data_IF_194233787747
#
_entry.id   IF_194233787747
#
_cell.length_a   1.000
_cell.length_b   1.000
_cell.length_c   1.000
_cell.angle_alpha   90.00
_cell.angle_beta   90.00
_cell.angle_gamma   90.00
#
_symmetry.space_group_name_H-M   'P 1'
#
loop_
_entity.id
_entity.type
_entity.pdbx_description
1 polymer ?
#
# COMPACT_ATOMS: atom_id res chain seq x y z
N UNK A 1 -47.15 -66.61 0.70
CA UNK A 1 -47.37 -64.86 1.84
C UNK A 1 -46.36 -65.15 2.73
N UNK A 2 -45.31 -64.58 2.70
CA UNK A 2 -44.34 -63.30 3.54
C UNK A 2 -44.43 -63.49 5.20
N UNK A 3 -43.80 -63.09 5.73
CA UNK A 3 -42.09 -62.64 5.33
C UNK A 3 -40.95 -62.94 6.15
N UNK A 4 -39.69 -62.71 5.60
CA UNK A 4 -38.65 -62.88 6.26
C UNK A 4 -37.98 -61.20 6.49
N UNK A 5 -37.59 -60.99 7.76
CA UNK A 5 -37.23 -59.64 8.40
C UNK A 5 -36.04 -59.42 8.04
N UNK A 6 -35.42 -58.71 7.44
CA UNK A 6 -33.73 -58.29 6.80
C UNK A 6 -34.03 -57.10 7.39
N UNK A 7 -33.31 -57.08 8.79
CA UNK A 7 -32.42 -55.98 9.62
C UNK A 7 -31.24 -55.30 8.82
N UNK A 8 -31.66 -54.26 8.04
CA UNK A 8 -30.88 -53.63 6.92
C UNK A 8 -30.04 -52.63 8.50
N UNK A 9 -28.75 -53.14 8.88
CA UNK A 9 -27.77 -52.36 9.68
C UNK A 9 -27.36 -51.31 8.72
N UNK A 10 -28.18 -50.68 9.27
CA UNK A 10 -27.87 -48.80 8.98
C UNK A 10 -26.59 -48.48 9.17
N UNK A 11 -25.73 -48.67 8.87
CA UNK A 11 -24.00 -47.82 9.11
C UNK A 11 -24.18 -46.49 8.70
N UNK A 12 -24.50 -45.78 9.96
CA UNK A 12 -24.27 -44.51 10.25
C UNK A 12 -22.82 -44.20 9.45
N UNK A 13 -23.00 -43.60 8.40
CA UNK A 13 -21.75 -42.71 8.04
C UNK A 13 -21.89 -40.95 8.46
N UNK A 14 -20.84 -41.87 9.93
CA UNK A 14 -20.49 -40.26 10.32
C UNK A 14 -20.34 -39.15 9.63
N UNK A 15 -20.77 -38.63 8.91
CA UNK A 15 -20.49 -37.00 7.96
C UNK A 15 -19.43 -36.88 8.73
N UNK A 16 -18.48 -36.85 8.79
CA UNK A 16 -17.09 -35.72 8.60
C UNK A 16 -17.54 -35.23 8.42
N UNK A 17 -17.91 -33.76 10.02
CA UNK A 17 -17.89 -32.29 9.71
C UNK A 17 -16.58 -32.03 9.16
N UNK A 18 -16.66 -32.12 8.51
CA UNK A 18 -15.46 -31.26 7.55
C UNK A 18 -15.71 -29.68 8.20
N UNK A 19 -15.05 -29.61 9.22
CA UNK A 19 -14.82 -27.46 9.49
C UNK A 19 -13.93 -27.65 8.10
N UNK A 20 -14.38 -27.14 7.12
CA UNK A 20 -13.87 -26.60 5.97
C UNK A 20 -14.62 -25.33 6.16
N UNK A 21 -13.10 -24.52 7.31
CA UNK A 21 -12.79 -23.71 7.88
C UNK A 21 -12.81 -22.64 6.40
N UNK A 22 -13.68 -21.91 6.17
CA UNK A 22 -13.87 -20.98 5.06
C UNK A 22 -12.46 -20.34 4.50
N UNK A 23 -11.16 -21.11 4.41
CA UNK A 23 -10.32 -20.97 3.87
C UNK A 23 -10.16 -19.99 2.78
N UNK A 24 -9.69 -18.57 3.05
CA UNK A 24 -9.69 -17.41 2.18
C UNK A 24 -8.34 -18.23 1.14
N UNK A 25 -8.56 -18.02 -0.17
CA UNK A 25 -7.67 -18.24 -1.04
C UNK A 25 -6.35 -17.25 -1.17
N UNK A 26 -5.13 -17.41 -1.53
CA UNK A 26 -4.01 -16.52 -1.62
C UNK A 26 -4.38 -15.35 -2.75
N UNK A 27 -5.13 -15.85 -3.25
CA UNK A 27 -5.34 -15.04 -4.74
C UNK A 27 -6.66 -13.92 -4.30
N UNK A 28 -7.25 -14.50 -3.58
CA UNK A 28 -8.15 -13.00 -3.06
C UNK A 28 -7.68 -12.21 -2.57
N UNK A 29 -6.66 -12.20 -1.03
CA UNK A 29 -6.33 -11.76 -0.87
C UNK A 29 -5.20 -10.61 -1.00
N UNK A 30 -4.77 -11.01 -2.38
CA UNK A 30 -3.97 -10.40 -3.26
C UNK A 30 -4.33 -9.26 -4.23
N UNK A 31 -5.64 -9.78 -4.90
CA UNK A 31 -6.63 -9.22 -5.67
C UNK A 31 -7.34 -8.01 -4.93
N UNK A 32 -7.14 -7.96 -3.66
CA UNK A 32 -7.68 -7.31 -3.00
C UNK A 32 -6.32 -5.75 -2.65
N UNK A 33 -5.05 -6.28 -2.30
CA UNK A 33 -3.86 -5.70 -1.61
C UNK A 33 -3.49 -4.78 -3.32
N UNK A 34 -3.69 -5.48 -4.54
CA UNK A 34 -3.16 -4.73 -5.74
C UNK A 34 -3.37 -3.43 -6.09
N UNK A 35 -5.05 -3.58 -6.11
CA UNK A 35 -5.93 -2.18 -6.47
C UNK A 35 -4.88 -0.93 -5.45
N UNK A 36 -5.04 -1.44 -4.33
CA UNK A 36 -4.65 -0.34 -2.77
C UNK A 36 -3.41 -0.22 -3.05
N UNK A 37 -2.57 -0.77 -3.75
CA UNK A 37 -0.68 -0.41 -4.04
C UNK A 37 -0.90 0.22 -5.05
N UNK A 38 -1.42 -0.10 -6.28
CA UNK A 38 -1.72 0.74 -7.50
C UNK A 38 -2.00 1.92 -7.81
N UNK A 39 -3.39 2.38 -6.43
CA UNK A 39 -3.65 3.54 -6.01
C UNK A 39 -2.64 4.46 -5.56
N UNK A 40 -2.59 4.01 -4.28
CA UNK A 40 -0.97 4.47 -4.04
C UNK A 40 -0.19 4.94 -4.62
N UNK A 41 0.69 4.09 -5.77
CA UNK A 41 1.10 4.91 -6.49
C UNK A 41 0.74 5.79 -7.68
N UNK A 42 -0.67 6.21 -7.57
CA UNK A 42 -0.85 7.21 -8.28
C UNK A 42 -1.48 8.23 -7.65
N UNK A 43 -1.50 8.33 -6.14
CA UNK A 43 -0.94 9.17 -5.06
C UNK A 43 -0.37 10.37 -5.63
N UNK A 44 -0.51 11.91 -5.25
CA UNK A 44 0.91 12.62 -5.45
C UNK A 44 1.36 12.57 -3.53
N UNK A 45 2.82 12.65 -3.81
CA UNK A 45 3.81 12.47 -2.42
C UNK A 45 4.54 14.11 -2.27
N UNK A 46 4.54 13.77 -1.25
CA UNK A 46 6.01 14.75 -1.01
C UNK A 46 7.45 14.41 -0.85
N UNK A 47 7.24 13.10 -0.74
CA UNK A 47 8.45 12.69 -0.85
C UNK A 47 9.25 12.41 -2.42
N UNK A 48 8.68 12.63 -3.67
CA UNK A 48 9.31 12.63 -4.83
C UNK A 48 10.58 13.63 -4.86
N UNK A 49 10.89 13.28 -5.18
CA UNK A 49 12.30 14.50 -5.33
C UNK A 49 12.13 15.25 -6.79
N UNK A 50 12.44 16.05 -6.89
CA UNK A 50 12.99 17.21 -7.93
C UNK A 50 14.08 16.55 -9.16
N UNK A 51 13.36 15.37 -8.86
CA UNK A 51 13.97 14.70 -10.40
C UNK A 51 12.23 14.65 -11.27
N UNK A 52 12.50 14.96 -12.34
CA UNK A 52 11.03 15.10 -13.13
C UNK A 52 10.41 13.69 -13.59
N UNK A 53 11.17 12.99 -13.37
CA UNK A 53 11.18 11.59 -14.50
C UNK A 53 11.30 10.16 -13.59
N UNK A 54 11.70 10.25 -12.30
CA UNK A 54 11.63 9.07 -11.54
C UNK A 54 10.91 8.39 -11.36
N UNK A 55 10.05 7.52 -12.59
CA UNK A 55 9.25 6.31 -12.02
C UNK A 55 9.93 5.52 -11.26
N UNK A 56 10.77 5.35 -10.27
CA UNK A 56 11.61 4.91 -9.02
C UNK A 56 10.12 5.29 -8.11
N UNK A 57 10.39 6.40 -7.87
CA UNK A 57 9.45 6.53 -6.45
C UNK A 57 8.18 6.22 -6.56
N UNK A 58 7.15 6.42 -7.87
CA UNK A 58 5.90 5.88 -8.70
C UNK A 58 5.92 4.40 -8.02
N UNK A 59 6.92 3.99 -8.59
CA UNK A 59 6.81 2.46 -8.17
C UNK A 59 7.19 2.17 -6.68
N UNK A 60 8.08 2.70 -6.09
CA UNK A 60 8.49 2.88 -4.52
C UNK A 60 7.24 3.17 -3.76
N UNK A 61 5.94 3.44 -4.14
CA UNK A 61 4.48 3.75 -3.47
C UNK A 61 4.22 2.37 -3.28
N UNK A 62 4.35 1.81 -3.78
CA UNK A 62 4.06 0.25 -3.89
C UNK A 62 4.38 -0.66 -2.74
N UNK A 63 5.36 0.28 -1.95
CA UNK A 63 5.65 0.00 -0.78
C UNK A 63 4.91 0.81 0.33
N UNK A 64 3.98 -0.30 1.43
CA UNK A 64 3.68 0.56 2.28
C UNK A 64 4.21 0.75 3.14
N UNK A 65 5.98 0.71 3.23
CA UNK A 65 6.61 1.41 4.67
C UNK A 65 6.73 2.79 3.90
N UNK A 66 6.92 2.80 2.63
CA UNK A 66 6.68 4.68 1.82
C UNK A 66 5.59 5.00 1.65
N UNK A 67 4.49 4.31 1.86
CA UNK A 67 3.27 5.15 2.03
C UNK A 67 3.04 5.46 3.48
N UNK A 68 3.86 4.63 4.69
CA UNK A 68 3.45 5.39 6.08
C UNK A 68 4.41 6.82 6.27
N UNK A 69 5.81 6.64 5.32
CA UNK A 69 6.79 7.65 5.46
C UNK A 69 5.94 8.73 5.20
N UNK A 70 5.28 8.56 3.77
CA UNK A 70 4.62 9.72 3.03
C UNK A 70 3.70 10.40 3.54
N UNK A 71 2.76 9.68 4.23
CA UNK A 71 1.95 10.18 5.46
C UNK A 71 2.23 11.31 7.00
N UNK A 72 3.39 10.25 6.96
CA UNK A 72 4.30 10.82 8.16
C UNK A 72 4.76 12.25 7.99
N UNK A 73 5.38 12.41 6.65
CA UNK A 73 6.06 13.38 6.52
C UNK A 73 5.29 14.54 5.93
N UNK A 74 4.02 14.26 5.39
CA UNK A 74 2.87 15.18 5.21
C UNK A 74 2.18 15.91 6.93
N UNK A 75 2.09 15.22 7.87
CA UNK A 75 1.41 15.20 9.22
C UNK A 75 2.73 15.88 10.23
N UNK A 76 3.55 15.85 9.67
CA UNK A 76 4.98 16.72 10.11
C UNK A 76 4.59 17.80 9.88
N UNK A 77 4.97 18.19 8.34
CA UNK A 77 4.76 19.52 7.32
C UNK A 77 3.49 20.08 8.16
N UNK A 78 2.20 19.65 8.48
CA UNK A 78 0.93 19.93 8.78
C UNK A 78 1.51 20.47 10.12
N UNK A 79 1.91 19.93 11.08
CA UNK A 79 2.47 20.21 12.64
C UNK A 79 2.74 21.53 12.08
N UNK A 80 4.10 21.63 11.74
CA UNK A 80 5.39 22.57 11.49
C UNK A 80 4.80 23.87 10.87
N UNK A 81 4.10 23.95 10.09
CA UNK A 81 2.95 24.96 9.25
C UNK A 81 2.00 25.76 9.93
N UNK A 82 1.19 24.77 11.03
CA UNK A 82 -0.01 25.27 11.84
C UNK A 82 1.26 26.02 12.74
N UNK A 83 2.33 25.62 13.14
CA UNK A 83 2.56 26.06 14.53
C UNK A 83 3.77 27.41 14.08
N UNK A 84 3.78 27.85 12.78
CA UNK A 84 4.20 29.37 12.08
C UNK A 84 3.06 29.86 11.87
N UNK A 85 1.85 29.92 11.09
CA UNK A 85 0.72 30.28 10.47
C UNK A 85 -0.27 30.29 11.57
N UNK A 86 -0.20 29.69 12.61
CA UNK A 86 -1.36 30.02 13.72
C UNK A 86 -2.75 30.01 13.29
N UNK A 87 -2.58 29.02 11.84
CA UNK A 87 -3.76 28.56 11.39
C UNK A 87 -3.84 27.35 10.39
N UNK A 88 -4.69 26.57 10.93
CA UNK A 88 -4.38 24.66 10.34
C UNK A 88 -4.76 24.96 8.58
N UNK A 89 -5.65 25.72 8.88
CA UNK A 89 -6.22 26.05 7.27
C UNK A 89 -5.15 26.76 5.95
N UNK A 90 -4.47 27.70 6.52
CA UNK A 90 -2.95 28.34 6.18
C UNK A 90 -2.19 27.34 6.13
N UNK A 91 -2.04 26.25 7.03
CA UNK A 91 -1.14 25.24 6.76
C UNK A 91 -0.98 24.24 5.86
N UNK A 92 -2.32 23.99 5.57
CA UNK A 92 -2.94 22.43 4.83
C UNK A 92 -2.95 23.61 3.80
N UNK A 93 -2.81 25.05 3.45
CA UNK A 93 -2.79 25.51 2.27
C UNK A 93 -1.26 25.18 1.35
N UNK A 94 -0.76 25.78 2.41
CA UNK A 94 0.80 25.50 2.12
C UNK A 94 1.60 23.78 1.97
N UNK A 95 1.42 23.05 2.84
CA UNK A 95 1.62 21.55 2.53
C UNK A 95 0.86 21.18 1.23
N UNK A 96 -0.60 21.46 1.13
CA UNK A 96 -0.67 21.06 -0.30
C UNK A 96 0.33 21.96 -1.56
N UNK A 97 0.66 23.03 -1.61
CA UNK A 97 1.04 23.58 -2.52
C UNK A 97 2.48 22.58 -2.67
N UNK A 98 2.92 22.32 -1.64
CA UNK A 98 4.88 22.09 -1.39
C UNK A 98 4.30 20.92 -1.78
N UNK A 99 3.18 19.72 -2.23
CA UNK A 99 3.23 18.44 -2.69
C UNK A 99 3.02 18.54 -3.97
N UNK A 100 2.30 19.90 -4.58
CA UNK A 100 2.02 19.83 -5.63
C UNK A 100 3.07 20.42 -6.39
N UNK A 101 3.82 21.39 -6.32
CA UNK A 101 5.15 22.18 -6.26
C UNK A 101 6.54 21.08 -6.38
N UNK A 102 6.34 19.89 -5.67
CA UNK A 102 7.33 18.79 -5.74
C UNK A 102 6.72 17.96 -6.34
N UNK A 103 6.01 17.45 -6.93
CA UNK A 103 4.85 16.48 -8.29
C UNK A 103 5.82 16.98 -9.73
N UNK A 104 5.58 18.33 -9.49
CA UNK A 104 5.35 18.93 -11.04
C UNK A 104 7.07 19.80 -11.14
N UNK A 105 7.57 20.33 -10.65
CA UNK A 105 8.88 20.47 -10.78
C UNK A 105 8.47 22.23 -11.32
N UNK A 106 9.56 22.89 -12.59
CA UNK A 106 9.57 23.98 -13.41
C UNK A 106 8.30 23.68 -13.82
N UNK A 107 7.10 23.13 -14.13
CA UNK A 107 5.97 22.57 -14.85
C UNK A 107 4.81 23.33 -13.96
N UNK A 108 5.07 24.53 -13.11
CA UNK A 108 4.17 24.48 -12.10
C UNK A 108 3.34 25.28 -12.71
N UNK A 109 3.62 26.65 -13.21
CA UNK A 109 3.31 27.66 -14.53
C UNK A 109 2.64 26.94 -15.27
N UNK A 110 2.97 26.02 -15.76
CA UNK A 110 2.18 25.05 -17.17
C UNK A 110 0.76 24.38 -16.48
N UNK A 111 0.64 24.53 -15.07
CA UNK A 111 -0.41 23.80 -14.51
C UNK A 111 -1.16 24.60 -13.98
N UNK A 112 -0.89 25.93 -13.48
CA UNK A 112 -1.99 26.92 -13.13
C UNK A 112 -2.66 27.17 -14.08
N UNK A 113 -2.47 26.90 -15.54
CA UNK A 113 -3.09 27.06 -16.76
C UNK A 113 -4.13 25.67 -16.74
N UNK A 114 -3.30 24.12 -16.69
CA UNK A 114 -4.52 23.04 -16.47
C UNK A 114 -5.31 22.90 -15.57
N UNK A 115 -6.50 22.85 -16.59
CA UNK A 115 -7.73 22.30 -15.96
C UNK A 115 -8.21 21.08 -15.08
N UNK A 116 -7.28 19.65 -15.14
CA UNK A 116 -6.83 18.60 -15.27
C UNK A 116 -6.65 18.48 -13.09
N UNK A 117 -5.85 19.40 -13.28
CA UNK A 117 -5.75 19.35 -11.56
C UNK A 117 -6.19 20.34 -10.70
N UNK A 118 -7.09 21.21 -10.99
CA UNK A 118 -8.00 21.74 -10.78
C UNK A 118 -9.55 20.76 -10.40
N UNK A 119 -9.45 19.91 -11.10
CA UNK A 119 -10.89 19.33 -10.87
C UNK A 119 -10.64 18.59 -9.96
N UNK A 120 -11.25 18.18 -8.53
CA UNK A 120 -11.17 17.40 -7.46
C UNK A 120 -11.74 16.35 -7.34
N UNK A 121 -12.19 16.08 -8.44
CA UNK A 121 -13.04 14.57 -8.84
C UNK A 121 -12.32 13.27 -9.32
N UNK A 122 -10.99 13.60 -9.70
CA UNK A 122 -10.12 12.88 -9.72
C UNK A 122 -9.75 12.11 -8.17
N UNK A 123 -9.17 12.97 -7.60
CA UNK A 123 -9.32 12.78 -6.46
C UNK A 123 -9.88 11.83 -5.72
N UNK A 124 -11.09 12.25 -6.03
CA UNK A 124 -12.11 11.34 -5.01
C UNK A 124 -12.65 10.28 -5.67
N UNK A 125 -12.80 10.26 -7.19
CA UNK A 125 -12.49 8.82 -8.13
C UNK A 125 -11.21 7.99 -7.25
N UNK A 126 -10.06 8.20 -7.23
CA UNK A 126 -9.58 7.24 -6.73
C UNK A 126 -9.36 7.26 -5.37
N UNK A 127 -9.77 7.63 -4.74
CA UNK A 127 -10.14 7.61 -3.64
C UNK A 127 -11.06 6.56 -3.37
N UNK A 128 -12.27 6.45 -4.07
CA UNK A 128 -13.47 5.55 -3.94
C UNK A 128 -12.83 4.37 -4.48
N UNK A 129 -12.26 4.36 -5.33
CA UNK A 129 -11.01 3.34 -5.84
C UNK A 129 -10.79 2.25 -4.83
N UNK A 130 -9.78 3.69 -3.97
CA UNK A 130 -9.13 2.79 -2.98
C UNK A 130 -10.24 2.61 -1.75
N UNK A 131 -11.47 2.88 -1.74
CA UNK A 131 -11.93 2.44 -1.05
C UNK A 131 -13.23 1.05 -0.90
N UNK A 132 -13.65 0.89 -1.64
CA UNK A 132 -14.08 -0.47 -2.03
C UNK A 132 -13.04 -1.77 -1.86
N UNK A 133 -11.96 -2.25 -2.72
CA UNK A 133 -10.76 -3.35 -2.28
C UNK A 133 -10.81 -3.26 -0.72
N UNK A 134 -10.31 -2.21 -0.17
CA UNK A 134 -10.15 -1.71 1.44
C UNK A 134 -11.35 -2.54 1.97
N UNK A 135 -12.24 -2.30 1.70
CA UNK A 135 -13.68 -2.87 2.59
C UNK A 135 -13.87 -4.08 2.64
N UNK A 136 -13.05 -4.43 1.20
CA UNK A 136 -13.60 -5.86 1.01
C UNK A 136 -13.03 -6.35 1.80
N UNK A 137 -11.65 -6.28 1.80
CA UNK A 137 -10.45 -6.93 2.25
C UNK A 137 -10.53 -6.81 4.03
N UNK A 138 -10.90 -5.91 4.51
CA UNK A 138 -11.46 -5.59 6.44
C UNK A 138 -12.15 -6.12 6.58
N UNK A 139 -13.05 -6.79 5.49
CA UNK A 139 -13.91 -7.50 5.75
C UNK A 139 -13.82 -9.35 6.09
N UNK A 140 -12.93 -9.65 5.07
CA UNK A 140 -12.43 -11.12 4.79
C UNK A 140 -12.22 -11.34 6.11
N UNK A 141 -12.24 -12.40 7.19
CA UNK A 141 -11.85 -13.36 8.21
C UNK A 141 -10.36 -14.09 8.21
N UNK A 142 -9.79 -14.17 9.26
CA UNK A 142 -8.53 -14.99 9.11
C UNK A 142 -7.48 -14.18 8.59
N UNK A 143 -7.24 -13.10 7.83
CA UNK A 143 -6.27 -12.55 7.07
C UNK A 143 -5.78 -11.83 8.10
N UNK A 144 -5.25 -11.00 9.27
CA UNK A 144 -5.26 -10.09 10.16
C UNK A 144 -3.78 -9.41 9.62
N UNK A 145 -3.21 -9.99 9.00
CA UNK A 145 -1.64 -9.02 8.26
C UNK A 145 -2.11 -8.72 7.02
N UNK A 146 -3.32 -9.14 6.28
CA UNK A 146 -3.67 -8.52 4.92
C UNK A 146 -4.04 -7.04 5.85
N UNK A 147 -5.23 -7.44 6.27
CA UNK A 147 -5.96 -6.32 6.79
C UNK A 147 -4.81 -4.72 7.78
N UNK A 148 -3.73 -4.88 7.92
CA UNK A 148 -2.58 -4.12 8.39
C UNK A 148 -2.30 -3.18 7.33
N UNK A 149 -1.62 -4.30 6.17
CA UNK A 149 -1.46 -3.81 4.80
C UNK A 149 -2.53 -2.96 4.49
N UNK A 150 -3.92 -3.51 3.68
CA UNK A 150 -5.07 -2.51 3.16
C UNK A 150 -5.12 -1.12 4.44
N UNK A 151 -5.19 -0.96 5.64
CA UNK A 151 -5.37 -0.09 6.19
C UNK A 151 -4.26 0.72 6.33
N UNK A 152 -2.56 0.49 6.41
CA UNK A 152 -1.58 1.18 6.02
C UNK A 152 -1.88 2.38 4.59
N UNK A 153 -2.21 1.41 3.09
CA UNK A 153 -2.60 1.84 2.41
C UNK A 153 -3.42 3.03 2.49
N UNK A 154 -4.41 2.64 2.52
CA UNK A 154 -5.66 3.31 3.09
C UNK A 154 -5.79 4.74 4.32
N UNK A 155 -4.84 4.40 4.69
CA UNK A 155 -4.30 5.49 6.42
C UNK A 155 -3.50 6.95 4.94
N UNK A 156 -2.42 6.18 3.93
CA UNK A 156 -2.28 7.55 3.55
C UNK A 156 -2.79 8.07 2.93
N UNK A 157 -4.00 7.73 1.67
CA UNK A 157 -5.58 8.18 1.38
C UNK A 157 -6.04 9.09 2.37
N UNK A 158 -6.22 8.46 3.87
CA UNK A 158 -6.96 9.53 4.97
C UNK A 158 -6.71 10.54 4.82
N UNK A 159 -5.13 10.73 5.48
CA UNK A 159 -3.92 11.91 5.41
C UNK A 159 -3.95 12.75 4.77
N UNK A 160 -3.82 12.67 3.48
CA UNK A 160 -3.80 13.41 1.95
C UNK A 160 -5.49 14.14 1.69
N UNK A 161 -6.22 13.00 2.05
CA UNK A 161 -7.53 13.92 1.92
C UNK A 161 -8.00 14.05 3.19
N UNK A 162 -7.55 14.46 4.07
CA UNK A 162 -8.14 15.49 5.09
C UNK A 162 -6.83 16.46 5.05
N UNK A 163 -5.69 16.64 4.57
CA UNK A 163 -4.69 18.12 3.86
C UNK A 163 -5.52 18.64 3.07
N UNK A 164 -6.14 17.95 2.12
CA UNK A 164 -6.82 18.51 0.97
C UNK A 164 -7.89 19.45 1.24
N UNK A 165 -9.04 18.63 2.07
CA UNK A 165 -9.82 19.01 2.68
C UNK A 165 -10.20 20.08 3.64
N UNK A 166 -9.22 20.56 4.27
CA UNK A 166 -8.51 21.74 5.22
C UNK A 166 -7.92 22.66 4.34
N UNK A 167 -7.83 22.70 3.16
CA UNK A 167 -7.02 24.14 2.63
C UNK A 167 -8.23 24.69 2.10
N UNK A 168 -8.05 26.08 2.20
CA UNK A 168 -9.50 26.84 1.46
C UNK A 168 -10.02 27.07 0.15
N UNK A 169 -10.97 27.35 -0.20
CA UNK A 169 -11.38 26.64 -1.40
C UNK A 169 -10.68 28.10 -2.59
N UNK A 170 -10.03 27.49 -3.65
CA UNK A 170 -9.50 28.28 -4.42
C UNK A 170 -7.48 28.21 -3.80
N UNK A 171 -7.35 27.55 -2.94
CA UNK A 171 -6.12 27.53 -2.67
C UNK A 171 -4.17 27.34 -3.51
N UNK A 172 -5.23 26.69 -4.85
CA UNK A 172 -4.58 27.01 -5.97
C UNK A 172 -4.08 28.07 -6.68
N UNK A 173 -5.09 28.95 -6.58
CA UNK A 173 -5.02 30.45 -7.22
C UNK A 173 -4.42 31.27 -6.07
N UNK A 174 -4.15 31.30 -5.22
CA UNK A 174 -3.28 31.67 -4.29
C UNK A 174 -1.60 31.38 -3.96
N UNK A 175 -0.83 30.96 -4.70
CA UNK A 175 0.65 30.47 -4.41
C UNK A 175 1.06 31.40 -2.86
N UNK A 176 2.02 30.48 -2.24
CA UNK A 176 2.85 31.16 -1.20
C UNK A 176 3.89 32.18 -1.91
N UNK A 177 4.10 33.25 -1.21
CA UNK A 177 4.79 33.80 -1.84
C UNK A 177 6.21 33.36 -2.10
N UNK A 178 6.92 33.45 -3.82
CA UNK A 178 8.21 32.83 -3.70
C UNK A 178 9.36 33.93 -2.90
N UNK A 179 10.07 33.16 -2.39
CA UNK A 179 11.34 33.43 -2.10
C UNK A 179 12.47 33.80 -2.82
N UNK A 180 12.84 35.26 -3.47
CA UNK A 180 13.71 35.48 -3.87
C UNK A 180 14.91 34.35 -4.44
N UNK A 181 15.19 34.58 -5.64
CA UNK A 181 16.53 32.98 -5.79
C UNK A 181 17.57 33.83 -5.91
N UNK A 182 17.77 33.44 -4.54
CA UNK A 182 19.73 33.47 -3.58
C UNK A 182 19.02 33.87 -1.94
N UNK A 183 17.92 33.64 -1.52
CA UNK A 183 17.15 33.56 -0.09
C UNK A 183 17.98 32.33 -0.16
N UNK A 184 18.00 31.86 1.20
CA UNK A 184 18.39 30.68 1.95
C UNK A 184 17.27 30.28 2.75
N UNK A 185 17.01 28.41 2.37
CA UNK A 185 16.13 28.14 2.56
C UNK A 185 15.48 28.37 3.90
N UNK A 186 14.34 28.51 4.75
CA UNK A 186 13.83 28.81 5.86
C UNK A 186 14.50 27.44 6.86
N UNK A 187 14.89 27.79 7.88
CA UNK A 187 14.64 26.88 9.22
C UNK A 187 13.91 25.37 8.59
N UNK A 188 12.92 25.86 8.61
CA UNK A 188 11.54 24.96 8.54
C UNK A 188 11.84 24.27 7.36
N UNK A 189 11.93 24.72 6.31
CA UNK A 189 12.20 24.08 4.67
C UNK A 189 14.07 22.98 4.78
N UNK A 190 15.02 23.22 5.88
CA UNK A 190 16.01 22.71 5.75
C UNK A 190 15.52 21.51 6.60
N UNK A 191 14.47 21.56 7.79
CA UNK A 191 14.65 20.73 8.95
C UNK A 191 13.42 19.29 7.89
N UNK A 192 12.49 20.02 7.28
CA UNK A 192 11.67 19.28 6.26
C UNK A 192 12.19 18.71 5.54
N UNK A 193 13.47 19.21 4.53
CA UNK A 193 14.07 18.54 3.62
C UNK A 193 14.95 16.98 4.73
N UNK A 194 15.52 17.76 5.85
CA UNK A 194 16.39 16.28 6.37
C UNK A 194 15.55 15.17 6.73
N UNK A 195 14.46 15.46 7.05
CA UNK A 195 12.94 14.80 7.99
C UNK A 195 12.46 13.68 6.79
N UNK A 196 12.30 14.24 5.40
CA UNK A 196 12.24 13.83 4.28
C UNK A 196 13.24 12.56 3.91
N UNK A 197 14.16 13.05 3.75
CA UNK A 197 15.74 12.22 3.06
C UNK A 197 15.60 10.90 4.76
N UNK A 198 15.66 11.29 5.95
CA UNK A 198 15.46 10.19 7.20
C UNK A 198 14.20 9.40 6.77
N UNK A 199 13.38 9.84 6.77
CA UNK A 199 12.33 9.03 6.63
C UNK A 199 12.04 7.91 5.27
N UNK A 200 12.82 8.42 4.13
CA UNK A 200 12.59 7.96 3.03
C UNK A 200 13.85 6.32 3.08
N UNK A 201 15.03 6.58 3.81
CA UNK A 201 16.24 6.03 4.11
C UNK A 201 15.93 4.80 4.70
N UNK A 202 14.78 4.99 6.07
CA UNK A 202 14.34 4.48 6.97
C UNK A 202 13.58 3.10 6.36
N UNK A 203 12.12 3.90 5.79
CA UNK A 203 11.07 3.36 4.86
C UNK A 203 11.77 2.39 4.19
N UNK A 204 12.59 2.94 3.09
CA UNK A 204 13.56 1.99 1.97
C UNK A 204 14.09 1.12 2.43
N UNK A 205 15.20 0.95 3.41
CA UNK A 205 15.78 -0.14 4.22
C UNK A 205 14.70 -1.04 5.02
N UNK A 206 14.10 -0.51 5.30
CA UNK A 206 12.87 -1.73 6.28
C UNK A 206 12.41 -2.59 5.10
N UNK A 207 11.65 -1.61 4.01
CA UNK A 207 11.21 -2.59 2.47
C UNK A 207 12.53 -3.38 2.00
N UNK A 208 13.86 -3.20 2.17
CA UNK A 208 14.97 -3.85 1.60
C UNK A 208 14.79 -4.99 2.75
N UNK A 209 14.75 -4.95 3.44
CA UNK A 209 15.02 -6.02 4.68
C UNK A 209 13.83 -6.86 4.44
N UNK A 210 12.84 -6.61 4.90
CA UNK A 210 11.30 -6.88 4.64
C UNK A 210 11.29 -8.02 3.10
N UNK A 211 12.03 -7.46 2.31
CA UNK A 211 11.47 -7.94 0.82
C UNK A 211 12.65 -8.95 0.67
N UNK A 212 14.30 -8.95 1.09
CA UNK A 212 14.74 -10.00 1.47
C UNK A 212 14.59 -11.12 2.11
N UNK A 213 14.30 -10.84 3.68
CA UNK A 213 13.58 -12.02 4.15
C UNK A 213 12.34 -12.71 3.24
N UNK A 214 11.39 -11.83 2.87
CA UNK A 214 10.61 -12.89 2.13
C UNK A 214 11.09 -13.71 0.72
N UNK A 215 11.76 -13.22 -0.08
CA UNK A 215 12.98 -14.27 -0.88
C UNK A 215 13.52 -15.07 0.23
N UNK A 216 14.23 -15.09 1.11
CA UNK A 216 14.48 -16.52 2.01
C UNK A 216 13.68 -17.43 2.29
N UNK A 217 12.87 -16.80 2.82
CA UNK A 217 11.83 -17.85 3.15
C UNK A 217 10.93 -18.73 1.33
N UNK A 218 10.49 -17.74 0.76
CA UNK A 218 10.03 -18.32 -0.55
C UNK A 218 11.59 -19.45 -1.28
N UNK A 219 12.81 -18.96 -1.07
CA UNK A 219 13.75 -20.04 -1.56
C UNK A 219 13.52 -20.81 -0.41
N UNK A 220 13.89 -21.27 0.71
CA UNK A 220 14.03 -22.09 1.86
C UNK A 220 12.50 -23.33 1.36
N UNK A 221 11.21 -22.67 1.40
CA UNK A 221 9.76 -23.34 0.54
C UNK A 221 9.82 -24.01 -0.35
N UNK A 222 10.88 -23.74 -1.54
CA UNK A 222 11.20 -24.17 -2.68
C UNK A 222 11.68 -25.43 -2.57
N UNK A 223 13.18 -25.29 -1.83
CA UNK A 223 14.23 -26.55 -1.27
C UNK A 223 13.40 -27.35 -0.73
N UNK A 224 12.50 -26.98 0.45
CA UNK A 224 11.65 -28.23 1.03
C UNK A 224 11.08 -29.42 -0.51
N UNK A 225 10.11 -28.57 -1.02
CA UNK A 225 9.33 -29.22 -1.56
C UNK A 225 10.14 -30.20 -2.78
N UNK A 226 11.69 -29.50 -3.01
CA UNK A 226 12.07 -30.22 -4.13
C UNK A 226 12.75 -31.48 -3.36
N UNK A 227 12.89 -31.43 -2.22
CA UNK A 227 13.37 -32.69 -1.60
C UNK A 227 12.82 -33.38 -1.40
N UNK A 228 11.09 -33.24 -0.99
CA UNK A 228 10.02 -34.27 -0.94
C UNK A 228 9.80 -34.82 -2.07
N UNK A 229 10.13 -34.08 -3.11
CA UNK A 229 9.32 -34.45 -4.83
C UNK A 229 10.63 -35.23 -4.55
N UNK A 230 11.61 -35.32 -4.75
CA UNK A 230 13.14 -36.04 -5.18
C UNK A 230 13.25 -37.40 -4.42
N UNK A 231 12.65 -37.46 -3.06
CA UNK A 231 12.27 -38.77 -2.42
C UNK A 231 11.05 -39.42 -2.82
N UNK A 232 10.18 -38.90 -3.18
CA UNK A 232 8.99 -39.63 -3.59
C UNK A 232 9.34 -40.14 -4.61
N UNK A 233 10.11 -39.65 -6.04
CA UNK A 233 10.51 -40.31 -6.99
C UNK A 233 11.45 -41.63 -6.85
N UNK A 234 12.44 -41.36 -6.00
CA UNK A 234 13.21 -42.38 -5.95
C UNK A 234 12.63 -43.63 -5.02
N UNK A 235 11.99 -43.49 -4.20
CA UNK A 235 10.40 -44.95 -3.80
C UNK A 235 9.62 -45.01 -4.68
N UNK A 236 9.77 -44.55 -5.85
CA UNK A 236 8.58 -45.33 -7.12
C UNK A 236 9.36 -45.83 -7.88
N UNK A 237 10.76 -45.22 -8.18
CA UNK A 237 11.78 -46.16 -8.68
C UNK A 237 11.84 -47.36 -8.18
N UNK A 238 12.34 -47.47 -6.90
CA UNK A 238 12.39 -48.19 -6.05
C UNK A 238 11.38 -50.01 -5.89
N UNK A 239 10.50 -49.01 -5.96
CA UNK A 239 9.07 -49.97 -5.85
C UNK A 239 8.69 -50.53 -7.14
N UNK A 240 8.83 -49.99 -8.30
CA UNK A 240 9.16 -51.09 -9.76
C UNK A 240 10.17 -51.55 -9.84
N UNK A 241 11.10 -51.12 -9.51
CA UNK A 241 12.56 -52.82 -9.78
C UNK A 241 11.79 -53.97 -8.77
N UNK A 242 11.36 -53.81 -7.59
CA UNK A 242 11.01 -54.81 -6.60
C UNK A 242 10.21 -55.38 -7.57
N UNK A 243 8.97 -54.89 -8.05
CA UNK A 243 7.84 -55.82 -8.97
C UNK A 243 8.70 -56.68 -9.99
N UNK A 244 9.61 -56.11 -10.49
CA UNK A 244 10.36 -56.47 -11.83
C UNK A 244 10.89 -57.80 -11.67
N UNK A 245 10.92 -58.12 -10.57
CA UNK A 245 12.37 -59.19 -9.68
C UNK A 245 11.53 -60.26 -9.10
#
# INVERSE_FOLDING_TARGET
MAGNFSASVQQTNISSSDNSTNLISWQTALQGLVPLALNAMTQPSSLDFNIPESSLLFAARSSPFICVADALEVLIALCLYTYQEKSIFEAARLVNWRIARTRLGSGVIKLEASTVEKHPWAFIILFIAALVPAVKVLGLQGLPWTKVWAGIYLCSFFVLAIVRALAPKGWHDSPPPIAPPGDKPSFQENLLGIIRIVLLVVAGAVHASVSCWALICVRRQYEEIYEASSDRMLLIGASQLVLSV
#
